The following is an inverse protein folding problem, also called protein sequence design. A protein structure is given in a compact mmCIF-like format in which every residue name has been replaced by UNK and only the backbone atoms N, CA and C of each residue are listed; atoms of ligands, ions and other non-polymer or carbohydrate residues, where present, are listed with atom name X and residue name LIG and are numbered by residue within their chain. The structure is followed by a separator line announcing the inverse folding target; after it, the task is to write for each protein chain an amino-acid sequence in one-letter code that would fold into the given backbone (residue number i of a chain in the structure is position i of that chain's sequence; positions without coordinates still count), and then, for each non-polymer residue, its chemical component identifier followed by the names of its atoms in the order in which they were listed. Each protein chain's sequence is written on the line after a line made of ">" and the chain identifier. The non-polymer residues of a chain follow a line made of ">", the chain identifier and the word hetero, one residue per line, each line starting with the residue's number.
data_IF_850641492143
#
_entry.id   IF_850641492143
#
_cell.length_a   1.000
_cell.length_b   1.000
_cell.length_c   1.000
_cell.angle_alpha   90.00
_cell.angle_beta   90.00
_cell.angle_gamma   90.00
#
_symmetry.space_group_name_H-M   'P 1'
#
loop_
_entity.id
_entity.type
_entity.pdbx_description
1 polymer ?
#
# COMPACT_ATOMS: atom_id res chain seq x y z
N UNK A 1 8.67 9.09 -9.64
CA UNK A 1 7.57 8.85 -9.52
C UNK A 1 7.49 7.59 -8.93
N UNK A 2 6.89 7.27 -6.92
CA UNK A 2 7.19 6.34 -6.60
C UNK A 2 5.34 5.34 -6.72
N UNK A 3 5.63 4.37 -6.67
CA UNK A 3 3.94 3.98 -6.55
C UNK A 3 3.77 2.76 -6.00
N UNK A 4 2.58 2.79 -4.99
CA UNK A 4 2.42 1.98 -3.39
C UNK A 4 0.90 1.67 -4.12
N UNK A 5 0.87 0.11 -3.92
CA UNK A 5 -0.01 -0.71 -3.97
C UNK A 5 -0.56 -1.54 -2.28
N UNK A 6 -1.90 -0.69 -2.04
CA UNK A 6 -2.76 -1.54 -1.06
C UNK A 6 -3.62 -2.69 -1.50
N UNK A 7 -3.33 -3.84 -0.75
CA UNK A 7 -3.95 -5.14 -0.81
C UNK A 7 -4.89 -5.01 0.89
N UNK A 8 -6.00 -5.48 0.46
CA UNK A 8 -7.20 -5.93 1.25
C UNK A 8 -7.88 -6.50 0.68
N UNK A 9 -8.95 -6.52 1.27
CA UNK A 9 -10.06 -7.44 1.56
C UNK A 9 -11.24 -6.41 1.15
N UNK A 10 -12.52 -6.46 0.15
CA UNK A 10 -13.63 -5.60 -0.05
C UNK A 10 -14.52 -5.96 1.61
N UNK A 11 -14.71 -4.25 2.30
CA UNK A 11 -15.28 -4.33 2.95
C UNK A 11 -14.02 -3.82 4.27
N UNK A 12 -12.55 -3.51 3.61
CA UNK A 12 -11.45 -3.10 4.49
C UNK A 12 -11.65 -1.72 3.73
N UNK A 13 -10.90 -0.77 4.89
CA UNK A 13 -10.34 0.44 4.24
C UNK A 13 -9.27 0.81 3.11
N UNK A 14 -9.38 0.10 2.84
CA UNK A 14 -8.42 0.05 1.44
C UNK A 14 -7.97 1.18 0.61
N UNK A 15 -9.23 1.66 -0.26
CA UNK A 15 -8.92 2.40 -0.68
C UNK A 15 -8.96 3.56 -0.19
N UNK A 16 -10.01 4.07 0.89
CA UNK A 16 -9.98 4.97 1.87
C UNK A 16 -8.55 5.48 2.38
N UNK A 17 -7.88 4.59 3.13
CA UNK A 17 -6.27 4.61 3.75
C UNK A 17 -5.49 4.76 2.56
N UNK A 18 -5.51 4.50 0.95
CA UNK A 18 -4.74 4.99 -0.10
C UNK A 18 -5.39 6.27 -0.34
N UNK A 19 -6.81 6.62 -0.58
CA UNK A 19 -6.95 7.58 -0.57
C UNK A 19 -6.52 9.21 0.32
N UNK A 20 -6.50 8.71 1.59
CA UNK A 20 -5.46 9.83 2.58
C UNK A 20 -4.37 10.06 2.54
N UNK A 21 -3.05 8.40 2.17
CA UNK A 21 -1.45 8.59 2.09
C UNK A 21 -2.12 9.33 0.46
N UNK A 22 -2.55 9.40 -0.56
CA UNK A 22 -2.59 10.22 -1.38
C UNK A 22 -2.96 11.78 -1.49
N UNK A 23 -4.01 11.84 -0.21
CA UNK A 23 -4.58 13.56 0.00
C UNK A 23 -2.84 14.08 0.69
N UNK A 24 -2.40 13.41 1.45
CA UNK A 24 -1.17 13.67 2.30
C UNK A 24 -0.18 14.52 1.30
N UNK A 25 0.01 13.42 0.14
CA UNK A 25 0.97 13.47 -0.57
C UNK A 25 0.78 14.75 -1.39
N UNK A 26 -0.19 14.77 -2.07
CA UNK A 26 -1.09 16.07 -2.41
C UNK A 26 -0.52 17.77 -2.05
N UNK A 27 -1.37 17.61 -0.82
CA UNK A 27 -0.77 18.50 0.65
C UNK A 27 0.77 18.94 0.62
N UNK A 28 1.50 18.12 -0.22
CA UNK A 28 2.92 18.58 0.17
C UNK A 28 3.50 18.68 -1.48
N UNK A 29 2.41 19.15 -1.85
CA UNK A 29 2.32 20.05 -3.26
C UNK A 29 2.90 18.49 -4.87
N UNK A 30 3.09 17.18 -4.24
CA UNK A 30 3.02 16.51 -5.33
C UNK A 30 2.17 16.32 -6.26
N UNK A 31 2.18 15.50 -7.69
CA UNK A 31 1.32 14.91 -8.49
C UNK A 31 1.03 14.02 -7.79
N UNK A 32 -0.50 13.42 -8.13
CA UNK A 32 -0.85 12.07 -7.41
C UNK A 32 -1.82 11.61 -7.98
N UNK A 33 -1.93 9.79 -8.46
CA UNK A 33 -2.29 9.31 -9.31
C UNK A 33 -3.38 8.25 -8.22
N UNK A 34 -4.72 7.75 -8.20
CA UNK A 34 -5.15 6.32 -7.49
C UNK A 34 -5.70 6.17 -8.84
N UNK A 35 -5.32 4.50 -8.57
CA UNK A 35 -6.14 3.73 -9.31
C UNK A 35 -6.85 2.18 -8.33
N UNK A 36 -8.80 2.04 -8.72
CA UNK A 36 -8.68 0.98 -8.08
C UNK A 36 -9.38 -0.25 -8.25
N UNK A 37 -8.65 -1.46 -7.78
CA UNK A 37 -9.10 -2.36 -8.84
C UNK A 37 -9.87 -3.12 -8.18
N UNK A 38 -11.20 -3.20 -8.57
CA UNK A 38 -12.13 -4.37 -7.66
C UNK A 38 -12.52 -5.43 -8.60
N UNK A 39 -11.48 -6.71 -8.01
CA UNK A 39 -11.59 -7.75 -8.91
C UNK A 39 -13.08 -8.27 -9.10
N UNK A 40 -13.98 -8.10 -8.00
CA UNK A 40 -15.19 -9.00 -7.61
C UNK A 40 -15.78 -8.31 -6.75
N UNK A 41 -17.18 -7.64 -6.84
CA UNK A 41 -18.14 -6.43 -5.84
C UNK A 41 -18.73 -8.05 -5.23
N UNK A 42 -18.09 -8.56 -3.95
CA UNK A 42 -18.37 -9.21 -3.13
C UNK A 42 -17.93 -8.86 -1.57
N UNK A 43 -18.61 -9.24 -0.37
CA UNK A 43 -17.93 -8.95 0.82
C UNK A 43 -16.64 -10.06 0.69
N UNK A 44 -15.22 -9.69 1.61
CA UNK A 44 -14.25 -10.28 1.62
C UNK A 44 -13.33 -10.56 0.29
N UNK A 45 -13.89 -10.06 -0.91
CA UNK A 45 -13.24 -10.46 -2.07
C UNK A 45 -11.36 -9.31 -2.20
N UNK A 46 -10.34 -10.43 -2.18
CA UNK A 46 -9.39 -9.21 -2.55
C UNK A 46 -9.85 -8.26 -3.78
N UNK A 47 -9.02 -7.11 -3.05
CA UNK A 47 -9.15 -6.39 -3.74
C UNK A 47 -7.50 -5.28 -3.87
N UNK A 48 -7.33 -3.89 -4.55
CA UNK A 48 -5.99 -3.56 -4.30
C UNK A 48 -6.17 -2.11 -5.03
N UNK A 49 -6.21 -1.00 -4.58
CA UNK A 49 -5.51 0.48 -4.53
C UNK A 49 -4.32 1.01 -5.06
N UNK A 50 -4.21 1.35 -6.07
CA UNK A 50 -2.52 1.86 -6.99
C UNK A 50 -2.60 3.47 -6.28
N UNK A 51 -1.79 3.80 -5.58
CA UNK A 51 -1.05 5.62 -5.22
C UNK A 51 -0.06 5.75 -6.27
N UNK A 52 0.41 6.77 -7.20
CA UNK A 52 1.19 7.05 -7.67
C UNK A 52 1.76 8.23 -7.07
N UNK A 53 2.39 8.76 -6.47
CA UNK A 53 2.96 10.19 -6.38
C UNK A 53 4.35 10.47 -7.33
N UNK A 54 4.48 11.64 -7.57
CA UNK A 54 5.68 12.51 -8.50
C UNK A 54 6.14 14.12 -8.18
N UNK A 55 6.68 14.42 -8.35
CA UNK A 55 7.73 15.82 -8.29
C UNK A 55 7.14 16.31 -9.90
N UNK A 56 6.46 15.46 -10.76
CA UNK A 56 6.04 16.38 -12.46
C UNK A 56 4.72 15.79 -12.22
N UNK A 57 4.15 16.31 -13.28
CA UNK A 57 2.85 15.37 -14.19
C UNK A 57 2.52 13.92 -14.38
N UNK A 58 1.90 13.29 -13.69
CA UNK A 58 1.92 11.75 -14.24
C UNK A 58 1.53 11.22 -15.51
N UNK A 59 1.79 10.85 -16.60
CA UNK A 59 1.48 10.87 -18.40
C UNK A 59 0.99 9.11 -18.00
N UNK A 60 0.87 8.37 -16.87
CA UNK A 60 0.54 7.03 -17.23
C UNK A 60 -0.53 7.21 -16.55
N UNK A 61 -1.89 6.52 -17.77
CA UNK A 61 -2.89 6.77 -17.87
C UNK A 61 -3.58 5.56 -17.34
N UNK A 62 -2.77 4.31 -17.39
CA UNK A 62 -3.24 2.43 -16.94
C UNK A 62 -2.23 2.25 -16.08
N UNK A 63 -3.28 1.29 -14.58
CA UNK A 63 -2.24 0.78 -14.11
C UNK A 63 -2.42 -1.17 -14.27
N UNK A 64 -2.73 -0.90 -15.63
CA UNK A 64 -2.53 -2.60 -15.82
C UNK A 64 -0.87 -3.41 -15.79
N UNK A 65 -0.31 -2.65 -16.01
CA UNK A 65 1.22 -3.04 -15.81
C UNK A 65 1.95 -1.99 -14.61
N UNK A 66 1.59 -2.05 -13.66
CA UNK A 66 1.63 -1.67 -12.27
C UNK A 66 3.00 -2.47 -11.70
N UNK A 67 4.21 -1.44 -11.49
CA UNK A 67 5.11 -1.99 -10.51
C UNK A 67 5.53 -1.45 -9.41
N UNK A 68 5.02 -1.85 -8.40
CA UNK A 68 4.80 -0.80 -7.13
C UNK A 68 6.62 -1.11 -6.40
N UNK A 69 6.72 0.22 -5.89
CA UNK A 69 7.98 0.10 -5.08
C UNK A 69 7.23 -0.22 -3.59
N UNK A 70 6.25 -0.09 -3.15
CA UNK A 70 5.78 -0.62 -2.39
C UNK A 70 4.59 -1.55 -1.99
N UNK A 71 4.47 -2.23 -1.63
CA UNK A 71 2.99 -2.48 -1.14
C UNK A 71 2.54 -2.64 0.46
N UNK A 72 1.52 -2.14 0.51
CA UNK A 72 0.98 -2.19 1.50
C UNK A 72 -0.02 -3.48 1.85
N UNK A 73 0.09 -4.30 2.91
CA UNK A 73 -1.14 -5.22 3.21
C UNK A 73 -1.40 -5.32 4.28
N UNK A 74 -3.04 -5.44 4.04
CA UNK A 74 -4.00 -5.12 5.42
C UNK A 74 -4.50 -6.83 5.78
N UNK A 75 -4.14 -7.41 5.00
CA UNK A 75 -4.86 -8.91 5.45
C UNK A 75 -3.69 -9.96 4.96
N UNK A 76 -3.36 -10.44 6.23
CA UNK A 76 -2.69 -12.20 5.89
C UNK A 76 -3.40 -13.00 5.27
N UNK A 77 -4.40 -12.91 5.19
CA UNK A 77 -5.19 -14.22 4.82
C UNK A 77 -4.97 -14.53 2.88
N UNK A 78 -4.78 -12.99 2.60
CA UNK A 78 -4.17 -12.73 0.85
C UNK A 78 -3.15 -13.62 0.65
N UNK A 79 -2.46 -14.12 1.06
CA UNK A 79 -0.68 -14.61 1.25
C UNK A 79 -0.87 -16.01 1.09
N UNK A 80 -2.38 -16.42 1.25
CA UNK A 80 -2.36 -17.68 0.65
C UNK A 80 -3.12 -18.30 -0.35
N UNK A 81 -3.81 -17.09 -1.02
CA UNK A 81 -4.31 -17.21 -2.25
C UNK A 81 -4.30 -16.07 -3.62
N UNK A 82 -3.25 -15.00 -3.60
CA UNK A 82 -2.37 -14.44 -4.72
C UNK A 82 -1.30 -13.61 -4.14
N UNK A 83 -0.06 -14.13 -5.22
CA UNK A 83 0.79 -13.17 -5.27
C UNK A 83 0.73 -11.50 -4.79
N UNK A 84 0.68 -11.25 -3.51
CA UNK A 84 0.39 -9.60 -3.19
C UNK A 84 1.44 -8.85 -4.00
N UNK A 85 3.27 -9.65 -4.13
CA UNK A 85 3.97 -9.13 -4.59
C UNK A 85 4.43 -8.94 -6.11
N UNK A 86 3.40 -9.33 -6.62
CA UNK A 86 3.61 -9.57 -8.08
C UNK A 86 4.13 -7.82 -8.62
N UNK A 87 4.90 -8.03 -9.76
CA UNK A 87 5.56 -6.88 -10.12
C UNK A 87 5.91 -5.63 -8.92
N UNK A 88 5.87 -6.24 -7.28
CA UNK A 88 7.27 -5.70 -7.08
C UNK A 88 8.52 -5.07 -7.85
N UNK A 89 9.27 -3.95 -7.63
CA UNK A 89 10.58 -3.80 -8.09
C UNK A 89 11.37 -4.15 -7.24
N UNK A 90 12.71 -4.63 -8.14
CA UNK A 90 13.93 -5.00 -7.27
C UNK A 90 14.32 -4.09 -6.28
N UNK A 91 14.34 -4.42 -4.79
CA UNK A 91 14.68 -3.80 -3.58
C UNK A 91 13.42 -3.04 -2.93
N UNK A 92 12.06 -3.28 -3.29
CA UNK A 92 10.69 -2.67 -3.15
C UNK A 92 10.23 -3.45 -1.95
N UNK A 93 9.51 -2.65 -1.41
CA UNK A 93 9.33 -3.46 0.33
C UNK A 93 7.64 -3.49 0.05
N UNK A 94 7.71 -4.63 1.20
CA UNK A 94 6.50 -4.78 1.77
C UNK A 94 6.34 -4.06 3.42
N UNK A 95 5.19 -3.34 3.19
CA UNK A 95 4.39 -2.91 5.42
C UNK A 95 3.16 -3.91 4.81
N UNK A 96 2.81 -4.53 5.74
CA UNK A 96 2.46 -5.87 6.47
C UNK A 96 1.47 -5.14 7.56
N UNK A 97 0.70 -4.82 7.93
CA UNK A 97 -0.20 -4.22 9.39
C UNK A 97 -1.01 -5.82 9.84
N UNK A 98 -0.62 -6.49 11.02
CA UNK A 98 -1.54 -6.95 11.60
C UNK A 98 -1.22 -8.23 11.00
N UNK A 99 0.54 -8.76 9.86
CA UNK A 99 0.55 -9.60 9.35
C UNK A 99 1.18 -11.10 10.16
N UNK A 100 1.21 -12.23 10.63
CA UNK A 100 2.04 -12.97 11.21
C UNK A 100 3.77 -12.87 10.50
N UNK A 101 4.56 -12.55 11.30
CA UNK A 101 6.08 -12.56 11.05
C UNK A 101 6.66 -13.68 10.49
N UNK A 102 5.46 -14.84 10.55
CA UNK A 102 6.04 -16.04 9.83
C UNK A 102 6.46 -15.96 8.52
N UNK A 103 5.76 -14.90 8.15
CA UNK A 103 6.09 -14.62 6.56
C UNK A 103 7.21 -14.21 6.02
N UNK A 104 7.93 -13.52 7.04
CA UNK A 104 9.29 -13.84 6.59
C UNK A 104 10.00 -14.59 6.14
N UNK A 105 9.74 -16.15 6.58
CA UNK A 105 10.38 -17.41 6.25
C UNK A 105 9.82 -17.48 5.03
N UNK A 106 8.38 -17.36 4.79
CA UNK A 106 7.93 -17.86 3.28
C UNK A 106 8.28 -16.87 2.27
N UNK A 107 8.77 -15.73 1.96
CA UNK A 107 9.49 -15.09 0.94
C UNK A 107 10.60 -13.92 1.65
N UNK A 108 11.96 -14.70 1.54
CA UNK A 108 13.43 -13.81 2.25
C UNK A 108 13.55 -12.82 0.98
N UNK A 109 13.15 -12.94 0.07
CA UNK A 109 13.33 -12.01 -1.68
C UNK A 109 12.97 -10.51 -1.34
N UNK A 110 12.14 -10.75 -0.14
CA UNK A 110 11.43 -9.11 0.05
C UNK A 110 11.86 -8.55 1.18
N UNK A 111 11.66 -7.52 1.19
CA UNK A 111 11.75 -6.60 2.65
C UNK A 111 10.24 -6.21 3.12
N UNK A 112 10.35 -7.01 4.19
CA UNK A 112 8.81 -7.03 4.94
C UNK A 112 9.07 -6.29 6.10
N UNK A 113 8.64 -5.02 6.38
CA UNK A 113 7.85 -4.11 7.47
C UNK A 113 6.98 -4.73 8.45
N UNK A 114 7.04 -5.26 9.09
CA UNK A 114 5.77 -5.49 10.08
C UNK A 114 5.34 -4.67 11.10
N UNK A 115 3.95 -4.03 11.01
CA UNK A 115 3.79 -3.40 11.51
C UNK A 115 2.60 -3.54 12.43
N UNK A 116 2.74 -3.55 13.85
CA UNK A 116 1.62 -4.73 15.38
C UNK A 116 0.66 -2.52 15.61
N UNK A 117 -0.69 -2.90 15.34
CA UNK A 117 -1.99 -2.46 15.61
C UNK A 117 -2.81 -2.70 16.58
N UNK A 118 -3.74 -2.19 17.01
CA UNK A 118 -5.09 -2.88 17.50
C UNK A 118 -5.79 -2.81 16.21
N UNK A 119 -6.70 -3.60 16.95
CA UNK A 119 -7.39 -4.29 15.61
C UNK A 119 -8.59 -3.13 15.32
N UNK A 120 -9.00 -2.21 16.12
CA UNK A 120 -10.02 -1.05 16.21
C UNK A 120 -9.29 -0.06 15.96
N UNK A 121 -8.09 0.10 15.81
CA UNK A 121 -7.27 1.39 15.41
C UNK A 121 -8.04 1.89 14.42
N UNK A 122 -7.85 3.37 14.50
CA UNK A 122 -8.81 4.14 13.62
C UNK A 122 -8.08 4.07 12.17
N UNK A 123 -9.05 4.79 11.02
CA UNK A 123 -7.83 4.57 9.64
C UNK A 123 -6.82 5.52 9.89
N UNK A 124 -7.29 6.91 10.08
CA UNK A 124 -6.06 8.08 10.66
C UNK A 124 -4.77 7.51 11.22
N UNK A 125 -4.74 6.74 12.54
CA UNK A 125 -3.99 5.58 13.35
C UNK A 125 -3.08 5.36 12.24
N UNK A 126 -3.70 3.86 11.34
CA UNK A 126 -3.33 3.59 10.46
C UNK A 126 -2.32 4.02 9.16
N UNK A 127 -3.01 5.08 9.03
CA UNK A 127 -2.65 5.97 7.88
C UNK A 127 -1.48 6.94 8.46
N UNK A 128 -1.22 7.30 9.62
CA UNK A 128 -0.03 8.03 10.38
C UNK A 128 1.15 7.01 9.86
N UNK A 129 0.85 5.66 10.37
CA UNK A 129 1.74 4.77 10.73
C UNK A 129 2.42 4.13 9.81
N UNK A 130 1.83 4.11 8.29
CA UNK A 130 2.53 3.99 6.94
C UNK A 130 3.12 4.86 6.34
N UNK A 131 2.54 6.81 6.38
CA UNK A 131 3.38 8.10 6.21
C UNK A 131 4.59 7.84 6.87
N UNK A 132 4.50 7.25 8.56
CA UNK A 132 6.09 7.36 9.36
C UNK A 132 6.57 6.50 8.15
N UNK A 133 6.28 5.40 8.26
CA UNK A 133 7.07 4.29 7.37
C UNK A 133 7.72 4.44 6.18
N UNK A 134 6.93 5.28 5.27
CA UNK A 134 7.45 6.10 4.35
C UNK A 134 8.12 6.85 4.34
N UNK A 135 7.88 7.96 4.76
CA UNK A 135 8.93 8.85 5.39
C UNK A 135 10.14 8.12 6.13
N UNK A 136 10.75 7.68 6.59
CA UNK A 136 12.03 6.69 7.54
C UNK A 136 12.28 6.14 6.00
N UNK A 137 11.63 5.42 4.99
CA UNK A 137 12.36 5.00 4.00
C UNK A 137 12.85 6.29 2.72
N UNK A 138 12.73 7.18 2.96
CA UNK A 138 12.89 8.60 2.31
C UNK A 138 11.69 8.95 0.81
N UNK A 139 10.98 7.94 1.35
CA UNK A 139 9.77 7.60 -0.09
C UNK A 139 9.00 8.93 0.02
N UNK A 140 8.53 9.53 0.94
CA UNK A 140 6.92 10.43 1.32
C UNK A 140 7.86 11.52 2.21
N UNK A 141 7.88 12.39 2.09
CA UNK A 141 8.40 13.63 3.48
C UNK A 141 7.43 14.09 4.06
N UNK A 142 6.91 13.63 5.11
CA UNK A 142 5.95 13.83 6.39
C UNK A 142 6.17 15.25 7.18
N UNK A 143 5.69 16.42 6.91
CA UNK A 143 5.29 17.73 7.70
C UNK A 143 4.38 17.29 8.82
N UNK A 144 4.81 16.94 9.81
CA UNK A 144 3.95 17.07 10.92
C UNK A 144 3.69 18.47 11.61
#
# INVERSE_FOLDING_TARGET
>A
MIEIRFHGRYGQPVAALAGKVAQAALAAGKYVQVFENFAAYRPGAPMYTVVRIADSFIRERSANASRPDVVVLLDNSLLGIMDVTRGLKAGGIVIAINVDPAVKRSNQRVNWQLLSLDSDASIDKKEEMILAELSKLGMLQHHN
#
